data_IF_738280017664
#
_entry.id   IF_738280017664
#
_cell.length_a   1.000
_cell.length_b   1.000
_cell.length_c   1.000
_cell.angle_alpha   90.00
_cell.angle_beta   90.00
_cell.angle_gamma   90.00
#
_symmetry.space_group_name_H-M   'P 1'
#
loop_
_entity.id
_entity.type
_entity.pdbx_description
1 polymer ?
#
# COMPACT_ATOMS: atom_id res chain seq x y z
N UNK A 1 -3.32 4.52 19.00
CA UNK A 1 -2.52 3.82 17.49
C UNK A 1 -3.93 3.82 16.56
N UNK A 2 -5.04 4.15 16.63
CA UNK A 2 -6.56 4.09 15.76
C UNK A 2 -6.35 4.84 14.70
N UNK A 3 -6.30 6.31 15.00
CA UNK A 3 -6.56 7.37 13.95
C UNK A 3 -5.37 7.35 12.83
N UNK A 4 -4.38 7.70 13.43
CA UNK A 4 -3.40 7.80 12.48
C UNK A 4 -3.06 6.07 11.31
N UNK A 5 -3.02 4.95 12.30
CA UNK A 5 -3.00 3.86 11.58
C UNK A 5 -3.77 3.67 10.80
N UNK A 6 -5.64 4.16 10.77
CA UNK A 6 -6.50 3.84 10.10
C UNK A 6 -6.76 4.79 9.08
N UNK A 7 -6.50 6.17 9.45
CA UNK A 7 -7.02 7.01 8.39
C UNK A 7 -6.20 7.02 7.12
N UNK A 8 -5.11 6.23 6.58
CA UNK A 8 -4.12 6.16 5.43
C UNK A 8 -5.21 5.57 4.41
N UNK A 9 -6.22 4.28 5.30
CA UNK A 9 -6.74 3.44 4.44
C UNK A 9 -7.99 4.10 3.91
N UNK A 10 -8.70 4.72 4.85
CA UNK A 10 -9.58 5.41 4.14
C UNK A 10 -9.20 6.39 3.38
N UNK A 11 -8.54 7.44 3.27
CA UNK A 11 -7.80 8.03 2.52
C UNK A 11 -7.56 7.60 0.52
N UNK A 12 -6.52 6.47 0.98
CA UNK A 12 -6.87 5.71 -0.15
C UNK A 12 -7.78 5.23 -0.55
N UNK A 13 -9.09 4.69 -0.16
CA UNK A 13 -10.25 4.08 -0.69
C UNK A 13 -11.10 5.20 -1.54
N UNK A 14 -10.97 6.41 -0.49
CA UNK A 14 -12.06 7.41 -1.33
C UNK A 14 -11.30 8.17 -2.43
N UNK A 15 -9.66 8.11 -2.68
CA UNK A 15 -9.33 8.25 -4.16
C UNK A 15 -9.42 7.31 -5.18
N UNK A 16 -9.57 6.01 -4.79
CA UNK A 16 -9.71 4.75 -5.93
C UNK A 16 -11.00 5.41 -6.21
N UNK A 17 -12.08 5.80 -5.52
CA UNK A 17 -13.81 6.03 -6.07
C UNK A 17 -14.03 6.92 -7.09
N UNK A 18 -12.74 8.44 -6.26
CA UNK A 18 -12.71 9.62 -7.37
C UNK A 18 -12.25 9.48 -8.70
N UNK A 19 -11.22 8.61 -8.73
CA UNK A 19 -10.79 8.21 -9.96
C UNK A 19 -11.59 7.15 -10.54
N UNK A 20 -12.27 6.25 -10.80
CA UNK A 20 -13.23 5.90 -11.20
C UNK A 20 -14.82 5.99 -11.49
N UNK A 21 -15.21 6.94 -12.01
CA UNK A 21 -16.12 7.56 -12.16
C UNK A 21 -17.14 6.82 -12.50
N UNK A 22 -17.01 5.98 -13.67
CA UNK A 22 -17.44 5.24 -14.54
C UNK A 22 -17.87 3.65 -13.74
N UNK A 23 -16.95 3.17 -13.16
CA UNK A 23 -17.54 2.36 -12.41
C UNK A 23 -16.67 1.49 -10.94
N UNK A 24 -17.58 3.18 -9.72
CA UNK A 24 -17.35 3.36 -8.35
C UNK A 24 -17.08 1.70 -7.58
N UNK A 25 -17.90 0.84 -7.84
CA UNK A 25 -17.89 -0.57 -7.57
C UNK A 25 -16.84 -1.28 -7.45
N UNK A 26 -16.55 -1.48 -8.64
CA UNK A 26 -15.42 -2.18 -9.33
C UNK A 26 -14.04 -1.81 -8.99
N UNK A 27 -13.93 -0.49 -8.57
CA UNK A 27 -12.56 0.42 -8.37
C UNK A 27 -12.28 -0.41 -6.81
N UNK A 28 -13.87 0.12 -5.69
CA UNK A 28 -13.76 -0.54 -4.64
C UNK A 28 -13.07 -2.23 -4.33
N UNK A 29 -13.93 -2.44 -5.20
CA UNK A 29 -13.80 -4.18 -5.23
C UNK A 29 -12.20 -4.55 -4.97
N UNK A 30 -11.21 -3.74 -6.30
CA UNK A 30 -9.90 -4.13 -6.58
C UNK A 30 -9.36 -3.49 -5.30
N UNK A 31 -9.83 -2.34 -5.07
CA UNK A 31 -8.73 -1.87 -3.62
C UNK A 31 -9.00 -2.89 -2.06
N UNK A 32 -10.21 -3.37 -1.94
CA UNK A 32 -10.63 -4.17 -0.44
C UNK A 32 -9.64 -5.80 -1.19
N UNK A 33 -9.42 -6.02 -2.44
CA UNK A 33 -8.53 -7.07 -2.48
C UNK A 33 -7.35 -7.06 -2.77
N UNK A 34 -6.87 -5.83 -2.91
CA UNK A 34 -5.49 -5.48 -2.75
C UNK A 34 -4.93 -5.20 -1.22
N UNK A 35 -6.10 -4.39 -0.50
CA UNK A 35 -5.82 -4.88 0.71
C UNK A 35 -5.89 -6.05 1.44
N UNK A 36 -6.66 -6.98 1.67
CA UNK A 36 -6.32 -8.33 1.43
C UNK A 36 -5.11 -9.29 1.24
N UNK A 37 -4.67 -8.75 0.29
CA UNK A 37 -3.57 -9.76 -0.39
C UNK A 37 -2.42 -9.26 0.24
N UNK A 38 -2.31 -7.68 0.39
CA UNK A 38 -1.10 -6.96 1.41
C UNK A 38 -1.48 -7.55 2.93
N UNK A 39 -2.39 -7.62 3.86
CA UNK A 39 -2.62 -8.26 5.07
C UNK A 39 -1.57 -9.88 5.18
N UNK A 40 -2.67 -10.51 3.78
CA UNK A 40 -2.06 -11.67 3.72
C UNK A 40 -0.53 -11.98 3.61
N UNK A 41 -0.08 -11.42 3.22
CA UNK A 41 2.14 -11.04 3.21
C UNK A 41 2.34 -10.41 3.91
N UNK A 42 1.20 -9.85 4.34
CA UNK A 42 2.68 -9.05 6.09
C UNK A 42 2.37 -10.09 7.29
N UNK A 43 1.19 -10.54 7.35
CA UNK A 43 0.96 -11.76 8.18
C UNK A 43 1.94 -12.73 8.14
N UNK A 44 2.00 -13.33 7.10
CA UNK A 44 2.79 -14.07 7.06
C UNK A 44 4.15 -14.01 6.59
N UNK A 45 4.56 -13.16 6.37
CA UNK A 45 6.04 -12.74 6.24
C UNK A 45 6.42 -12.11 8.10
N UNK A 46 5.76 -11.91 8.90
CA UNK A 46 5.96 -12.01 10.13
C UNK A 46 5.62 -13.41 10.84
N UNK A 47 5.16 -14.17 10.55
CA UNK A 47 5.12 -15.28 10.59
C UNK A 47 5.89 -16.35 10.58
N UNK A 48 6.58 -15.98 9.64
CA UNK A 48 7.84 -17.00 8.88
C UNK A 48 9.11 -16.45 9.99
N UNK A 49 9.20 -14.96 10.11
CA UNK A 49 10.47 -14.54 11.34
C UNK A 49 10.12 -14.93 12.70
N UNK A 50 8.97 -14.99 13.01
CA UNK A 50 8.97 -15.69 14.58
C UNK A 50 8.81 -17.11 14.63
N UNK A 51 8.55 -18.12 13.37
CA UNK A 51 8.87 -19.67 13.02
C UNK A 51 10.38 -19.76 13.17
N UNK A 52 11.56 -18.79 12.38
CA UNK A 52 12.65 -19.14 12.87
C UNK A 52 13.50 -18.33 13.93
N UNK A 53 12.92 -18.65 15.02
CA UNK A 53 13.16 -18.24 16.51
C UNK A 53 13.94 -16.67 16.28
N UNK A 54 13.42 -15.54 15.56
CA UNK A 54 14.46 -14.68 15.96
C UNK A 54 13.40 -13.67 17.34
N UNK A 55 12.54 -13.85 17.81
CA UNK A 55 12.06 -13.80 19.08
C UNK A 55 10.24 -12.68 18.30
N UNK A 56 10.03 -12.28 19.57
CA UNK A 56 8.83 -11.31 18.86
C UNK A 56 8.80 -10.19 18.44
N UNK A 57 10.24 -9.59 18.53
CA UNK A 57 11.04 -8.16 18.39
C UNK A 57 11.08 -8.21 16.98
N UNK A 58 10.95 -9.53 16.26
CA UNK A 58 11.89 -9.86 14.48
C UNK A 58 10.36 -8.99 13.97
N UNK A 59 9.23 -9.30 14.17
CA UNK A 59 8.35 -8.81 13.78
C UNK A 59 7.73 -7.37 13.39
N UNK A 60 8.57 -6.74 14.31
CA UNK A 60 8.32 -5.30 14.03
C UNK A 60 9.69 -4.78 12.77
N UNK A 61 10.36 -5.64 12.79
CA UNK A 61 11.43 -4.91 11.46
C UNK A 61 11.12 -5.86 10.50
N UNK A 62 10.15 -7.04 10.42
CA UNK A 62 9.94 -7.41 9.32
C UNK A 62 8.60 -6.09 8.90
N UNK A 63 8.14 -5.34 9.40
CA UNK A 63 6.97 -4.75 8.89
C UNK A 63 7.86 -3.08 8.68
N UNK A 64 8.87 -3.07 9.32
CA UNK A 64 10.02 -2.18 8.56
C UNK A 64 9.94 -2.29 7.23
N UNK A 65 11.14 -3.44 7.34
CA UNK A 65 11.44 -3.37 5.88
C UNK A 65 10.12 -3.47 4.81
N UNK A 66 9.30 -4.30 5.03
CA UNK A 66 7.77 -3.73 4.18
C UNK A 66 7.52 -2.91 3.96
N UNK A 67 7.48 -1.79 4.86
CA UNK A 67 7.22 -0.31 4.43
C UNK A 67 8.47 0.29 3.88
N UNK A 68 9.09 -0.23 4.00
CA UNK A 68 10.61 0.39 3.43
C UNK A 68 10.34 0.02 1.43
N UNK A 69 9.99 -0.95 1.39
CA UNK A 69 9.97 -1.91 -0.04
C UNK A 69 8.49 -0.80 -0.67
N UNK A 70 7.37 -0.46 0.39
CA UNK A 70 6.28 0.06 -0.31
C UNK A 70 6.69 1.71 -0.57
N UNK A 71 7.52 2.28 0.36
CA UNK A 71 8.26 3.68 -0.04
C UNK A 71 8.73 3.37 -1.02
N UNK A 72 9.40 2.58 -1.69
CA UNK A 72 10.49 2.81 -2.96
C UNK A 72 9.53 2.01 -4.22
N UNK A 73 8.44 1.62 -3.84
CA UNK A 73 7.83 1.67 -5.33
C UNK A 73 6.51 2.61 -5.12
N UNK A 74 6.58 3.47 -4.36
CA UNK A 74 5.53 4.77 -3.93
C UNK A 74 5.98 5.98 -4.38
N UNK A 75 7.45 5.79 -4.59
CA UNK A 75 8.30 6.78 -4.70
C UNK A 75 8.48 6.69 -6.06
N UNK A 76 8.93 5.64 -6.75
CA UNK A 76 8.66 5.13 -8.38
C UNK A 76 7.60 5.73 -9.12
N UNK A 77 6.60 5.53 -8.32
CA UNK A 77 4.83 5.50 -8.94
C UNK A 77 4.76 7.15 -9.26
N UNK A 78 5.12 7.87 -8.08
CA UNK A 78 4.88 9.40 -7.97
C UNK A 78 5.84 9.90 -9.04
N UNK A 79 7.11 9.30 -9.29
CA UNK A 79 8.27 9.47 -9.65
C UNK A 79 7.70 9.81 -11.35
N UNK A 80 6.88 8.43 -11.61
CA UNK A 80 6.43 8.14 -13.17
C UNK A 80 4.84 9.44 -13.25
N UNK A 81 4.29 9.37 -12.68
CA UNK A 81 3.23 10.64 -12.88
C UNK A 81 3.66 11.70 -12.61
N UNK A 82 4.78 12.26 -12.19
CA UNK A 82 5.52 13.65 -12.37
C UNK A 82 6.02 14.21 -13.76
N UNK A 83 6.94 12.53 -14.38
CA UNK A 83 6.88 12.50 -15.57
C UNK A 83 6.29 12.38 -16.37
N UNK A 84 5.21 11.82 -16.54
CA UNK A 84 3.57 11.71 -17.33
C UNK A 84 2.88 13.29 -17.41
N UNK A 85 2.53 13.36 -16.30
CA UNK A 85 2.27 14.77 -16.45
C UNK A 85 3.16 16.29 -17.02
N UNK A 86 4.51 15.99 -17.10
CA UNK A 86 5.16 16.97 -17.29
C UNK A 86 5.36 16.74 -18.83
N UNK A 87 5.44 15.28 -19.22
CA UNK A 87 5.39 15.13 -21.01
C UNK A 87 4.19 15.74 -21.65
N UNK A 88 2.97 15.40 -21.36
CA UNK A 88 1.41 15.94 -21.97
C UNK A 88 1.58 17.42 -21.71
N UNK A 89 2.41 18.27 -20.98
CA UNK A 89 2.40 19.35 -21.04
C UNK A 89 3.57 20.49 -22.34
N UNK A 90 4.31 19.56 -23.06
CA UNK A 90 4.70 20.03 -24.08
C UNK A 90 3.47 20.35 -25.64
N UNK A 91 3.69 21.77 -25.98
CA UNK A 91 2.97 22.13 -26.76
C UNK A 91 3.65 21.51 -28.09
#
# INVERSE_FOLDING_TARGET
>A
MGILGFAPVSAVQVRVIRYASNAPTLASGANIASFDIGNTIGASAGGLLIAHKFGYASSLWSTAALNGIALVIFYFATFEERTTLKNSRKP
#
